data_IF_715870086193
#
_entry.id   IF_715870086193
#
_cell.length_a   1.000
_cell.length_b   1.000
_cell.length_c   1.000
_cell.angle_alpha   90.00
_cell.angle_beta   90.00
_cell.angle_gamma   90.00
#
_symmetry.space_group_name_H-M   'P 1'
#
loop_
_entity.id
_entity.type
_entity.pdbx_description
1 polymer ?
#
# COMPACT_ATOMS: atom_id res chain seq x y z
N UNK A 1 37.72 -41.85 25.00
CA UNK A 1 37.19 -41.58 23.73
C UNK A 1 37.73 -39.91 23.37
N UNK A 2 38.22 -39.52 22.64
CA UNK A 2 39.19 -38.57 22.11
C UNK A 2 38.30 -37.29 22.36
N UNK A 3 38.98 -36.11 23.11
CA UNK A 3 39.17 -34.68 22.91
C UNK A 3 39.40 -33.87 21.55
N UNK A 4 38.84 -32.76 21.23
CA UNK A 4 39.34 -31.76 20.22
C UNK A 4 38.72 -31.29 19.28
N UNK A 5 38.61 -30.38 19.02
CA UNK A 5 38.46 -28.96 19.07
C UNK A 5 37.95 -27.81 18.13
N UNK A 6 38.23 -26.67 18.88
CA UNK A 6 38.05 -25.53 17.46
C UNK A 6 38.43 -25.44 16.39
N UNK A 7 38.26 -24.59 14.97
CA UNK A 7 38.75 -24.36 13.78
C UNK A 7 37.73 -23.16 13.57
N UNK A 8 38.38 -22.06 13.23
CA UNK A 8 38.69 -21.15 12.46
C UNK A 8 39.05 -20.75 11.25
N UNK A 9 38.57 -20.62 10.00
CA UNK A 9 38.94 -20.67 8.98
C UNK A 9 39.27 -19.01 8.07
N UNK A 10 39.97 -18.52 8.51
CA UNK A 10 40.61 -16.98 8.27
C UNK A 10 41.46 -17.34 6.78
N UNK A 11 41.43 -17.24 5.78
CA UNK A 11 41.92 -16.99 4.32
C UNK A 11 42.52 -16.01 3.91
N UNK A 12 43.61 -15.54 4.89
CA UNK A 12 44.53 -14.39 4.18
C UNK A 12 45.99 -14.84 4.35
N UNK A 13 46.71 -14.69 2.79
CA UNK A 13 47.78 -14.91 2.25
C UNK A 13 47.83 -14.29 1.07
N UNK A 14 48.68 -13.60 0.51
CA UNK A 14 50.12 -12.79 1.31
C UNK A 14 50.51 -11.95 -0.18
N UNK A 15 50.34 -10.23 0.39
CA UNK A 15 51.56 -9.62 -0.25
C UNK A 15 52.84 -10.37 -1.32
N UNK A 16 53.02 -9.71 -2.69
CA UNK A 16 54.42 -9.62 -3.30
C UNK A 16 54.28 -8.08 -3.85
N UNK A 17 55.31 -7.48 -3.81
CA UNK A 17 56.49 -6.58 -3.28
C UNK A 17 56.68 -5.99 -4.56
N UNK A 18 57.07 -4.48 -4.19
CA UNK A 18 57.77 -3.43 -4.31
C UNK A 18 58.43 -2.70 -3.75
N UNK A 19 59.81 -3.11 -3.46
CA UNK A 19 60.68 -2.07 -2.46
C UNK A 19 60.98 -0.32 -2.70
N UNK A 20 60.77 0.13 -1.51
CA UNK A 20 61.94 1.14 -1.36
C UNK A 20 61.50 2.75 -1.98
N UNK A 21 61.10 3.12 -1.53
CA UNK A 21 62.12 4.77 -1.01
C UNK A 21 61.55 5.41 -0.11
N UNK A 22 62.19 5.44 1.53
CA UNK A 22 61.51 6.12 2.51
C UNK A 22 62.07 8.12 2.26
N UNK A 23 61.30 9.02 2.27
CA UNK A 23 61.49 10.27 2.47
C UNK A 23 60.62 10.27 3.31
N UNK A 24 60.92 11.24 4.65
CA UNK A 24 60.33 11.84 5.89
C UNK A 24 59.01 13.18 5.12
N UNK A 25 58.42 13.04 6.07
CA UNK A 25 57.10 14.13 6.07
C UNK A 25 57.42 15.14 6.08
N UNK A 26 56.82 16.23 5.00
CA UNK A 26 56.02 17.29 6.00
C UNK A 26 54.48 17.03 6.01
N UNK A 27 53.56 17.31 6.95
CA UNK A 27 52.33 17.48 7.11
C UNK A 27 51.84 18.43 6.07
N UNK A 28 50.50 17.90 5.15
CA UNK A 28 49.62 18.62 4.63
C UNK A 28 48.19 17.87 4.72
N UNK A 29 47.55 18.62 5.20
CA UNK A 29 46.05 18.43 5.96
C UNK A 29 44.98 17.68 5.11
N UNK A 30 44.24 16.86 6.00
CA UNK A 30 43.46 15.86 5.39
C UNK A 30 42.51 16.47 4.21
N UNK A 31 42.78 16.12 3.24
CA UNK A 31 40.91 16.77 2.88
C UNK A 31 40.53 15.18 2.96
N UNK A 32 39.58 15.19 3.29
CA UNK A 32 38.39 14.63 3.78
C UNK A 32 37.83 14.84 2.27
N UNK A 33 37.91 13.31 1.43
CA UNK A 33 37.19 13.24 0.71
C UNK A 33 35.82 12.68 0.62
N UNK A 34 35.05 13.46 1.04
CA UNK A 34 33.64 13.48 1.50
C UNK A 34 33.04 12.39 0.31
N UNK A 35 33.22 10.77 0.47
CA UNK A 35 32.15 10.37 -0.68
C UNK A 35 30.78 10.67 -0.55
N UNK A 36 30.81 11.44 -1.70
CA UNK A 36 29.22 11.71 -2.15
C UNK A 36 28.60 10.44 -2.71
N UNK A 37 27.69 9.94 -1.54
CA UNK A 37 26.82 9.18 -1.35
C UNK A 37 25.76 9.57 -2.61
N UNK A 38 26.06 9.50 -3.93
CA UNK A 38 25.14 9.71 -4.61
C UNK A 38 23.89 8.47 -4.54
N UNK A 39 22.77 9.30 -3.49
CA UNK A 39 21.68 8.44 -3.18
C UNK A 39 21.17 7.84 -4.72
N UNK A 40 21.43 6.86 -5.53
CA UNK A 40 20.88 6.64 -6.61
C UNK A 40 19.30 6.75 -6.12
N UNK A 41 18.69 7.30 -6.65
CA UNK A 41 17.07 7.15 -6.59
C UNK A 41 16.46 6.72 -7.56
N UNK A 42 16.58 5.05 -6.74
CA UNK A 42 15.44 4.09 -7.09
C UNK A 42 14.23 4.56 -7.67
N UNK A 43 14.10 5.38 -8.68
CA UNK A 43 12.75 5.53 -9.38
C UNK A 43 11.69 4.11 -9.11
N UNK A 44 11.39 4.78 -8.40
CA UNK A 44 10.07 3.75 -7.93
C UNK A 44 8.87 3.20 -9.03
N UNK A 45 8.56 2.25 -9.43
CA UNK A 45 7.82 2.12 -10.62
C UNK A 45 6.55 2.60 -10.67
N UNK A 46 5.97 3.09 -10.99
CA UNK A 46 4.60 4.11 -11.23
C UNK A 46 3.51 3.36 -12.18
N UNK A 47 1.98 3.05 -11.96
CA UNK A 47 1.45 2.02 -12.63
C UNK A 47 1.16 3.85 -14.16
N UNK A 48 0.77 2.84 -15.17
CA UNK A 48 -0.05 3.84 -16.15
C UNK A 48 -1.13 4.49 -16.21
N UNK A 49 -1.46 5.24 -16.50
CA UNK A 49 -2.77 5.87 -17.10
C UNK A 49 -3.36 6.20 -18.27
N UNK A 50 -2.57 5.79 -19.14
CA UNK A 50 -2.96 6.31 -20.64
C UNK A 50 -4.01 5.35 -21.22
N UNK A 51 -3.74 4.19 -21.03
CA UNK A 51 -4.83 3.01 -21.39
C UNK A 51 -5.03 1.82 -20.86
N UNK A 52 -5.88 0.92 -20.76
CA UNK A 52 -6.00 -0.24 -20.28
C UNK A 52 -5.04 -1.09 -20.02
N UNK A 53 -4.78 -1.45 -21.60
CA UNK A 53 -3.75 -2.35 -22.16
C UNK A 53 -2.47 -1.71 -21.22
N UNK A 54 -1.83 -0.41 -21.66
CA UNK A 54 -0.89 -0.12 -20.66
C UNK A 54 -0.34 -0.28 -19.51
N UNK A 55 -1.45 -0.08 -18.52
CA UNK A 55 -1.93 -0.63 -17.44
C UNK A 55 -1.62 -1.39 -16.86
N UNK A 56 -1.82 -2.35 -17.47
CA UNK A 56 -1.88 -4.01 -17.38
C UNK A 56 -0.30 -3.96 -17.22
N UNK A 57 0.20 -4.30 -18.59
CA UNK A 57 1.73 -4.20 -18.08
C UNK A 57 2.43 -3.26 -17.36
N UNK A 58 1.78 -2.03 -16.96
CA UNK A 58 2.77 -1.48 -15.60
C UNK A 58 2.27 -2.30 -14.28
N UNK A 59 1.03 -2.75 -14.34
CA UNK A 59 0.78 -3.45 -12.80
C UNK A 59 1.43 -4.67 -12.73
N UNK A 60 1.81 -5.65 -14.11
CA UNK A 60 2.27 -6.82 -14.05
C UNK A 60 3.71 -6.25 -13.41
N UNK A 61 4.46 -5.57 -14.12
CA UNK A 61 5.59 -5.19 -13.50
C UNK A 61 6.14 -4.38 -12.34
N UNK A 62 4.85 -3.88 -11.66
CA UNK A 62 5.12 -3.95 -10.39
C UNK A 62 4.76 -4.63 -9.51
N UNK A 63 3.61 -5.71 -10.16
CA UNK A 63 3.08 -6.63 -8.94
C UNK A 63 4.96 -7.96 -8.91
N UNK A 64 5.51 -8.04 -9.95
CA UNK A 64 6.47 -8.33 -10.33
C UNK A 64 7.74 -8.35 -9.30
N UNK A 65 7.72 -6.90 -9.06
CA UNK A 65 8.47 -6.65 -7.87
C UNK A 65 8.47 -6.52 -7.05
N UNK A 66 7.65 -6.72 -6.34
CA UNK A 66 7.06 -6.77 -5.00
C UNK A 66 7.16 -8.03 -4.72
N UNK A 67 7.07 -8.47 -2.95
CA UNK A 67 7.10 -9.67 -2.12
C UNK A 67 5.75 -9.86 -2.02
N UNK A 68 5.08 -11.65 -2.09
CA UNK A 68 4.33 -11.77 -2.22
C UNK A 68 2.73 -11.30 -1.26
N UNK A 69 3.50 -10.40 -0.13
CA UNK A 69 2.58 -9.86 1.14
C UNK A 69 2.13 -8.44 0.14
N UNK A 70 3.20 -8.05 -0.51
CA UNK A 70 2.68 -6.29 -1.06
C UNK A 70 2.05 -6.85 -2.14
N UNK A 71 2.52 -7.71 -3.01
CA UNK A 71 1.35 -8.25 -4.09
C UNK A 71 0.09 -8.42 -3.84
N UNK A 72 -0.31 -8.48 -2.69
CA UNK A 72 -1.96 -9.12 -1.97
C UNK A 72 -2.32 -7.99 -2.03
N UNK A 73 -1.51 -6.71 -1.16
CA UNK A 73 -1.97 -5.47 -1.12
C UNK A 73 -1.89 -4.56 -2.16
N UNK A 74 -1.52 -4.49 -3.41
CA UNK A 74 -1.82 -4.07 -4.57
C UNK A 74 -2.90 -4.54 -5.37
N UNK A 75 -3.29 -5.81 -5.49
CA UNK A 75 -4.28 -6.70 -5.92
C UNK A 75 -5.42 -5.99 -4.67
N UNK A 76 -5.32 -6.06 -3.44
CA UNK A 76 -6.60 -5.46 -2.65
C UNK A 76 -6.37 -3.68 -2.87
N UNK A 77 -5.69 -3.26 -3.00
CA UNK A 77 -5.58 -1.43 -3.48
C UNK A 77 -6.53 -1.71 -4.87
N UNK A 78 -6.20 -2.52 -5.68
CA UNK A 78 -6.73 -1.51 -7.11
C UNK A 78 -8.22 -2.43 -6.65
N UNK A 79 -8.62 -3.24 -6.04
CA UNK A 79 -9.99 -3.93 -6.71
C UNK A 79 -10.69 -2.45 -5.09
N UNK A 80 -10.76 -2.31 -4.67
CA UNK A 80 -11.39 -1.14 -3.72
C UNK A 80 -11.21 -0.21 -4.86
N UNK A 81 -10.33 0.49 -5.20
CA UNK A 81 -10.36 1.50 -6.44
C UNK A 81 -11.26 1.39 -7.14
N UNK A 82 -10.95 0.04 -7.70
CA UNK A 82 -12.23 0.05 -8.92
C UNK A 82 -13.65 -0.29 -8.34
N UNK A 83 -13.79 -0.56 -7.52
CA UNK A 83 -15.55 -0.82 -7.01
C UNK A 83 -16.08 0.31 -6.46
N UNK A 84 -15.17 1.48 -5.82
CA UNK A 84 -15.59 2.58 -5.09
C UNK A 84 -15.55 3.68 -6.50
N UNK A 85 -15.37 3.14 -8.03
CA UNK A 85 -15.41 4.11 -8.81
C UNK A 85 -16.46 3.51 -10.30
N UNK A 86 -17.04 2.34 -9.83
CA UNK A 86 -18.03 1.47 -10.84
C UNK A 86 -19.57 3.05 -11.25
N UNK A 87 -18.98 3.06 -12.55
CA UNK A 87 -20.29 3.72 -13.59
C UNK A 87 -21.24 2.93 -13.40
N UNK A 88 -22.34 3.02 -13.22
CA UNK A 88 -23.71 1.99 -14.25
C UNK A 88 -24.43 3.23 -15.19
N UNK A 89 -24.60 2.50 -16.14
CA UNK A 89 -25.87 2.71 -17.40
C UNK A 89 -27.47 2.67 -17.00
N UNK A 90 -28.19 3.68 -17.76
CA UNK A 90 -29.56 3.81 -17.06
C UNK A 90 -30.04 2.47 -17.24
N UNK A 91 -29.90 0.91 -17.67
CA UNK A 91 -30.58 -0.13 -17.51
C UNK A 91 -29.76 -1.22 -16.70
N UNK A 92 -28.97 -0.38 -15.44
CA UNK A 92 -28.64 -1.04 -14.28
C UNK A 92 -27.08 -1.77 -14.94
N UNK A 93 -26.44 -2.15 -15.98
CA UNK A 93 -25.42 -2.76 -16.59
C UNK A 93 -23.82 -1.75 -16.06
N UNK A 94 -22.73 -2.11 -16.40
CA UNK A 94 -21.75 -1.54 -15.69
C UNK A 94 -21.19 -0.80 -17.37
N UNK A 95 -20.94 0.51 -17.08
CA UNK A 95 -20.34 1.44 -18.05
C UNK A 95 -18.69 1.30 -18.16
N UNK A 96 -18.21 -0.19 -18.97
CA UNK A 96 -16.71 -0.06 -18.51
C UNK A 96 -15.84 0.66 -19.19
N UNK A 97 -16.22 1.71 -20.26
CA UNK A 97 -15.62 2.81 -20.96
C UNK A 97 -15.59 4.03 -19.59
N UNK A 98 -16.70 4.37 -18.81
CA UNK A 98 -16.23 5.38 -17.98
C UNK A 98 -15.83 5.04 -16.83
N UNK A 99 -15.56 3.73 -16.06
CA UNK A 99 -15.50 3.14 -15.19
C UNK A 99 -13.78 2.76 -14.78
N UNK A 100 -13.31 2.18 -16.55
CA UNK A 100 -12.01 2.28 -16.30
C UNK A 100 -11.31 3.73 -16.55
N UNK A 101 -12.03 4.99 -17.34
CA UNK A 101 -11.10 5.87 -17.03
C UNK A 101 -11.30 6.75 -15.96
N UNK A 102 -12.11 6.71 -15.53
CA UNK A 102 -12.34 6.70 -13.69
C UNK A 102 -11.27 6.46 -13.26
N UNK A 103 -10.90 5.16 -13.18
CA UNK A 103 -10.01 4.12 -12.63
C UNK A 103 -8.56 4.32 -13.15
N UNK A 104 -8.38 4.31 -14.28
CA UNK A 104 -6.42 4.83 -14.85
C UNK A 104 -6.38 6.53 -14.50
N UNK A 105 -7.51 7.43 -14.51
CA UNK A 105 -7.10 8.37 -13.47
C UNK A 105 -7.26 8.92 -12.24
N UNK A 106 -7.41 7.85 -11.58
CA UNK A 106 -6.89 7.97 -10.29
C UNK A 106 -5.73 7.07 -9.92
N UNK A 107 -5.51 5.98 -10.88
CA UNK A 107 -4.01 5.20 -10.12
C UNK A 107 -3.32 5.32 -11.66
N UNK A 108 -3.11 6.10 -12.25
CA UNK A 108 -2.01 6.66 -13.06
C UNK A 108 -0.81 7.27 -12.53
N UNK A 109 0.09 7.07 -12.57
CA UNK A 109 1.40 7.93 -12.20
C UNK A 109 1.47 7.52 -10.84
N UNK A 110 0.80 6.87 -10.29
CA UNK A 110 1.26 6.06 -8.82
C UNK A 110 1.87 5.55 -8.53
N UNK A 111 2.96 5.40 -7.38
CA UNK A 111 3.50 4.26 -7.18
C UNK A 111 2.73 3.47 -6.10
N UNK A 112 3.42 1.90 -6.11
CA UNK A 112 2.58 1.06 -4.78
C UNK A 112 2.09 1.41 -3.70
N UNK A 113 2.67 2.50 -3.09
CA UNK A 113 2.46 3.32 -2.08
C UNK A 113 1.35 4.22 -1.99
N UNK A 114 1.69 4.76 -2.74
CA UNK A 114 0.42 6.13 -2.91
C UNK A 114 -0.76 5.76 -3.65
N UNK A 115 -0.82 4.11 -4.70
CA UNK A 115 -2.24 3.28 -4.68
C UNK A 115 -2.79 2.54 -3.31
N UNK A 116 -1.91 1.96 -2.78
CA UNK A 116 -2.38 1.50 -0.88
C UNK A 116 -2.86 2.93 -0.24
N UNK A 117 -2.54 3.77 -0.18
CA UNK A 117 -2.70 4.91 0.78
C UNK A 117 -4.13 5.47 0.20
N UNK A 118 -3.88 5.26 -1.77
CA UNK A 118 -5.58 5.80 -1.87
C UNK A 118 -6.72 5.28 -1.50
N UNK A 119 -6.41 3.54 -1.58
CA UNK A 119 -7.27 2.34 -1.29
C UNK A 119 -7.85 2.61 0.49
N UNK A 120 -6.95 2.74 0.96
CA UNK A 120 -7.30 3.22 2.29
C UNK A 120 -7.81 4.64 2.87
N UNK A 121 -7.24 5.70 2.25
CA UNK A 121 -8.30 6.44 2.35
C UNK A 121 -9.79 6.55 2.37
N UNK A 122 -10.39 5.62 0.82
CA UNK A 122 -12.03 5.35 0.18
C UNK A 122 -12.13 4.11 1.73
N UNK A 123 -11.73 3.35 2.02
CA UNK A 123 -12.03 2.28 2.89
C UNK A 123 -11.94 3.71 4.51
N UNK A 124 -11.72 4.40 4.57
CA UNK A 124 -11.90 5.83 6.00
C UNK A 124 -12.54 6.24 5.10
N UNK A 125 -13.02 7.01 4.01
CA UNK A 125 -13.75 7.62 4.05
C UNK A 125 -15.23 6.63 4.39
N UNK A 126 -15.52 5.60 3.33
CA UNK A 126 -16.88 4.50 3.83
C UNK A 126 -17.55 4.50 4.89
N UNK A 127 -16.22 4.19 5.55
CA UNK A 127 -16.80 3.91 7.57
C UNK A 127 -17.32 5.26 8.21
N UNK A 128 -16.14 6.31 7.70
CA UNK A 128 -16.63 7.62 8.50
C UNK A 128 -18.17 7.84 7.56
N UNK A 129 -18.32 8.15 6.69
CA UNK A 129 -19.80 8.16 6.37
C UNK A 129 -20.91 7.19 6.58
N UNK A 130 -20.55 6.28 6.80
CA UNK A 130 -21.38 5.35 7.44
C UNK A 130 -22.19 5.50 8.92
N UNK A 131 -20.47 5.62 10.04
CA UNK A 131 -20.58 6.58 11.51
C UNK A 131 -21.67 7.64 11.37
N UNK A 132 -21.23 8.76 10.61
CA UNK A 132 -21.51 9.70 10.31
C UNK A 132 -23.11 9.84 9.93
N UNK A 133 -23.77 8.60 8.93
CA UNK A 133 -25.20 7.95 9.17
C UNK A 133 -25.88 7.64 10.51
N UNK A 134 -25.18 6.64 10.67
CA UNK A 134 -26.01 6.22 12.17
C UNK A 134 -25.83 7.41 13.15
N UNK A 135 -24.59 7.74 13.77
CA UNK A 135 -24.95 9.10 14.62
C UNK A 135 -26.32 10.75 14.15
N UNK A 136 -26.43 10.42 12.71
CA UNK A 136 -26.79 11.12 12.69
C UNK A 136 -28.46 10.79 13.13
N UNK A 137 -29.02 9.60 12.43
CA UNK A 137 -29.84 7.96 13.44
C UNK A 137 -30.27 8.18 14.69
N UNK A 138 -29.05 8.41 15.37
CA UNK A 138 -28.69 8.22 16.56
C UNK A 138 -29.20 9.67 17.18
N UNK A 139 -28.80 10.39 16.88
CA UNK A 139 -29.44 11.87 17.23
C UNK A 139 -30.84 12.32 17.00
N UNK A 140 -31.97 11.54 16.17
CA UNK A 140 -33.42 11.30 15.86
C UNK A 140 -33.98 11.18 16.97
N UNK A 141 -33.57 10.42 18.01
CA UNK A 141 -33.61 9.20 18.95
C UNK A 141 -34.03 10.19 19.98
N UNK A 142 -35.13 10.65 20.32
CA UNK A 142 -35.76 11.35 21.71
C UNK A 142 -36.08 10.81 23.03
N UNK A 143 -36.28 9.31 23.07
CA UNK A 143 -36.19 8.13 24.22
C UNK A 143 -35.96 6.92 23.96
N UNK A 144 -35.21 6.30 24.24
CA UNK A 144 -34.55 5.43 23.29
C UNK A 144 -35.59 4.38 24.40
N UNK A 145 -36.07 4.71 24.95
CA UNK A 145 -37.38 3.36 25.82
C UNK A 145 -38.64 3.44 25.36
N UNK A 146 -38.76 4.80 24.26
CA UNK A 146 -40.64 4.92 23.82
C UNK A 146 -40.41 3.58 23.20
N UNK A 147 -41.95 3.03 23.16
CA UNK A 147 -42.05 1.44 22.52
C UNK A 147 -42.33 1.58 21.02
N UNK A 148 -41.96 3.26 20.28
CA UNK A 148 -42.31 3.81 18.73
C UNK A 148 -40.83 4.07 18.91
N UNK A 149 -40.06 4.13 19.61
CA UNK A 149 -38.20 4.54 19.50
C UNK A 149 -37.49 3.03 19.60
N UNK A 150 -37.70 2.16 20.46
CA UNK A 150 -37.06 1.36 20.71
C UNK A 150 -35.95 -0.08 19.52
N UNK A 151 -37.18 -0.48 18.73
CA UNK A 151 -36.44 -1.24 17.39
C UNK A 151 -35.55 -0.13 16.37
N UNK A 152 -35.65 1.37 16.29
CA UNK A 152 -35.17 1.58 15.20
C UNK A 152 -33.51 2.16 16.23
N UNK A 153 -33.90 2.22 17.55
CA UNK A 153 -32.58 2.30 18.60
C UNK A 153 -32.14 1.44 18.56
N UNK A 154 -32.27 0.12 18.51
CA UNK A 154 -31.68 -1.34 18.61
C UNK A 154 -30.85 -1.10 17.25
N UNK A 155 -31.66 -1.03 15.90
CA UNK A 155 -31.38 -1.13 14.99
C UNK A 155 -29.92 -0.39 14.79
N UNK A 156 -30.30 1.24 14.76
CA UNK A 156 -29.09 2.12 15.10
C UNK A 156 -27.76 1.61 16.07
N UNK A 157 -28.19 1.06 17.50
CA UNK A 157 -26.85 0.03 17.55
C UNK A 157 -25.87 -0.59 17.12
N UNK A 158 -26.66 -1.51 16.56
CA UNK A 158 -26.30 -2.49 15.43
C UNK A 158 -25.59 -2.23 14.64
N UNK A 159 -26.33 -1.48 14.06
CA UNK A 159 -25.32 -0.89 12.47
C UNK A 159 -23.74 0.15 13.48
N UNK A 160 -24.01 0.83 14.48
CA UNK A 160 -22.95 1.30 15.29
C UNK A 160 -21.60 0.52 15.42
N UNK A 161 -22.11 -1.17 15.83
CA UNK A 161 -21.31 -2.17 16.26
C UNK A 161 -21.20 -2.91 15.08
N UNK A 162 -21.35 -2.76 13.58
CA UNK A 162 -20.92 -2.92 12.50
C UNK A 162 -20.28 -2.23 11.82
N UNK A 163 -20.42 -0.97 11.90
CA UNK A 163 -19.62 -0.13 11.26
C UNK A 163 -17.91 0.18 11.91
N UNK A 164 -18.05 0.19 13.34
CA UNK A 164 -17.00 -0.45 13.78
C UNK A 164 -16.14 -1.73 12.98
N UNK A 165 -16.68 -2.21 12.77
CA UNK A 165 -15.70 -3.37 12.06
C UNK A 165 -15.33 -3.42 10.97
N UNK A 166 -15.71 -2.48 10.30
CA UNK A 166 -15.70 -2.08 8.93
C UNK A 166 -14.48 -1.79 8.53
N UNK A 167 -13.49 -2.89 7.81
CA UNK A 167 -11.82 -2.51 7.63
C UNK A 167 -11.49 -1.24 6.97
N UNK A 168 -10.51 -0.73 7.86
CA UNK A 168 -10.12 0.70 7.19
C UNK A 168 -8.44 0.36 6.98
N UNK A 169 -8.25 -0.56 6.80
CA UNK A 169 -6.32 -0.60 6.35
C UNK A 169 -6.65 -2.05 5.44
N UNK A 170 -5.72 -2.35 4.39
CA UNK A 170 -5.60 -3.56 3.30
C UNK A 170 -5.36 -4.78 3.95
N UNK A 171 -4.14 -4.55 5.27
CA UNK A 171 -4.20 -6.01 5.89
C UNK A 171 -5.75 -6.41 6.31
N UNK A 172 -6.97 -5.97 6.94
CA UNK A 172 -8.24 -6.20 7.65
C UNK A 172 -8.66 -6.07 6.57
N UNK A 173 -8.91 -6.02 4.84
CA UNK A 173 -9.78 -5.96 4.01
C UNK A 173 -9.48 -7.32 3.83
N UNK A 174 -10.64 -8.19 3.23
CA UNK A 174 -10.67 -9.31 2.63
C UNK A 174 -11.05 -8.79 1.13
N UNK A 175 -9.94 -9.67 0.33
CA UNK A 175 -10.10 -9.68 -0.88
C UNK A 175 -11.17 -10.93 -1.03
N UNK A 176 -12.00 -10.19 -2.34
CA UNK A 176 -13.01 -10.64 -2.98
C UNK A 176 -12.50 -11.26 -4.65
N UNK A 177 -12.27 -12.33 -4.89
CA UNK A 177 -11.56 -12.67 -6.44
C UNK A 177 -13.33 -12.44 -7.57
N UNK A 178 -14.74 -12.50 -6.62
CA UNK A 178 -15.77 -12.20 -7.75
C UNK A 178 -16.06 -10.94 -7.87
N UNK A 179 -15.63 -10.16 -7.08
CA UNK A 179 -15.51 -8.54 -7.42
C UNK A 179 -14.89 -7.61 -8.26
N UNK A 180 -14.23 -8.35 -9.44
CA UNK A 180 -13.56 -7.79 -10.86
C UNK A 180 -14.43 -7.27 -11.65
N UNK A 181 -14.06 -6.54 -12.70
CA UNK A 181 -14.95 -5.85 -14.03
C UNK A 181 -14.82 -7.07 -14.58
#
# INVERSE_FOLDING_TARGET
MKKVGLGLLTFALCVASCQDKKVEVPAVEEATVESIQETVETKELKLSGETMDTYMDSEDAMMNSLVEKDQLRLQKAIQIIGNMNIFYTEDEGIDNYKTDAAFLKIVGGKTFKQVCDTAEGYLKAEQKEELDRIHNLLGTIKDPKAASEVDKYNEAQQNLKEANQMPITLDNYTYNEECFL
#
